data_IF_801832266086
#
_entry.id   IF_801832266086
#
_cell.length_a   1.000
_cell.length_b   1.000
_cell.length_c   1.000
_cell.angle_alpha   90.00
_cell.angle_beta   90.00
_cell.angle_gamma   90.00
#
_symmetry.space_group_name_H-M   'P 1'
#
loop_
_entity.id
_entity.type
_entity.pdbx_description
1 polymer ?
#
# COMPACT_ATOMS: atom_id res chain seq x y z
N UNK A 1 2.30 -110.43 12.27
CA UNK A 1 3.43 -109.47 11.72
C UNK A 1 2.99 -108.56 11.24
N UNK A 2 3.24 -107.28 11.25
CA UNK A 2 3.09 -105.95 10.45
C UNK A 2 2.74 -105.60 9.71
N UNK A 3 1.77 -104.37 10.00
CA UNK A 3 1.21 -103.57 9.46
C UNK A 3 2.27 -102.10 9.31
N UNK A 4 2.17 -101.54 8.05
CA UNK A 4 2.76 -100.53 7.72
C UNK A 4 1.84 -99.64 6.63
N UNK A 5 0.98 -99.34 6.45
CA UNK A 5 0.80 -97.84 7.13
C UNK A 5 1.01 -96.80 5.77
N UNK A 6 -0.32 -95.83 5.42
CA UNK A 6 -0.50 -94.55 4.44
C UNK A 6 -0.55 -93.72 4.56
N UNK A 7 0.56 -92.83 4.82
CA UNK A 7 0.63 -91.34 4.85
C UNK A 7 1.90 -90.78 4.20
N UNK A 8 1.99 -90.40 3.38
CA UNK A 8 2.76 -88.62 3.88
C UNK A 8 2.82 -88.51 1.50
N UNK A 9 1.81 -87.43 1.66
CA UNK A 9 2.00 -85.98 0.13
C UNK A 9 1.44 -85.22 0.86
N UNK A 10 1.61 -84.24 1.00
CA UNK A 10 0.81 -82.65 1.31
C UNK A 10 2.47 -81.96 2.08
N UNK A 11 3.30 -81.23 1.52
CA UNK A 11 3.41 -79.77 2.52
C UNK A 11 4.50 -78.76 1.61
N UNK A 12 3.72 -79.12 0.14
CA UNK A 12 4.75 -78.41 -0.93
C UNK A 12 3.77 -76.88 -1.54
N UNK A 13 2.38 -77.44 -1.36
CA UNK A 13 2.01 -76.43 -2.24
C UNK A 13 1.09 -75.29 -0.92
N UNK A 14 0.96 -75.51 0.29
CA UNK A 14 0.63 -74.72 1.32
C UNK A 14 1.55 -72.84 1.81
N UNK A 15 3.27 -73.57 1.23
CA UNK A 15 4.32 -72.78 1.75
C UNK A 15 4.18 -71.58 0.58
N UNK A 16 3.86 -71.98 -0.75
CA UNK A 16 3.94 -70.74 -1.17
C UNK A 16 2.69 -69.96 -1.60
N UNK A 17 1.67 -70.23 -1.16
CA UNK A 17 0.49 -69.51 -1.10
C UNK A 17 0.88 -68.62 0.43
N UNK A 18 1.62 -68.79 1.31
CA UNK A 18 1.94 -67.97 2.25
C UNK A 18 3.03 -67.46 1.95
N UNK A 19 4.04 -67.60 1.28
CA UNK A 19 5.02 -66.84 0.58
C UNK A 19 4.62 -65.38 -0.06
N UNK A 20 3.73 -66.16 -1.32
CA UNK A 20 2.87 -64.73 -2.07
C UNK A 20 2.01 -63.77 -1.49
N UNK A 21 1.49 -64.15 -0.03
CA UNK A 21 0.61 -63.23 0.63
C UNK A 21 1.52 -62.33 1.62
N UNK A 22 2.77 -62.80 2.30
CA UNK A 22 3.42 -62.25 2.77
C UNK A 22 4.55 -61.54 1.96
N UNK A 23 4.96 -61.66 1.30
CA UNK A 23 5.70 -60.56 -0.34
C UNK A 23 4.52 -59.52 -0.48
N UNK A 24 3.06 -60.22 -0.77
CA UNK A 24 1.88 -59.07 -0.89
C UNK A 24 2.35 -57.91 0.07
N UNK A 25 1.97 -58.21 1.13
CA UNK A 25 1.52 -57.37 2.42
C UNK A 25 2.96 -56.64 2.40
N UNK A 26 3.78 -57.12 2.42
CA UNK A 26 5.32 -56.41 2.17
C UNK A 26 5.60 -55.34 1.40
N UNK A 27 5.45 -55.47 0.26
CA UNK A 27 5.24 -54.97 -0.98
C UNK A 27 4.44 -53.82 -0.60
N UNK A 28 3.08 -53.94 -0.06
CA UNK A 28 1.76 -52.81 0.13
C UNK A 28 2.30 -51.91 1.27
N UNK A 29 2.83 -52.31 2.39
CA UNK A 29 3.72 -51.89 3.54
C UNK A 29 4.63 -50.75 2.94
N UNK A 30 5.25 -51.38 2.05
CA UNK A 30 6.98 -50.68 1.00
C UNK A 30 5.53 -49.44 0.27
N UNK A 31 5.43 -49.72 -0.26
CA UNK A 31 4.45 -48.19 -1.17
C UNK A 31 3.49 -47.17 0.44
N UNK A 32 3.08 -47.44 1.58
CA UNK A 32 2.34 -46.84 2.18
C UNK A 32 3.46 -45.91 2.81
N UNK A 33 4.75 -46.14 3.07
CA UNK A 33 5.81 -44.92 2.89
C UNK A 33 6.37 -44.45 2.35
N UNK A 34 5.50 -44.11 0.90
CA UNK A 34 6.34 -43.04 0.04
C UNK A 34 5.16 -41.84 -0.05
N UNK A 35 4.28 -41.68 0.84
CA UNK A 35 3.37 -40.52 1.32
C UNK A 35 3.32 -40.17 2.44
N UNK A 36 4.25 -40.27 3.35
CA UNK A 36 4.81 -39.63 5.04
C UNK A 36 5.56 -38.31 4.09
N UNK A 37 4.89 -37.43 3.75
CA UNK A 37 6.43 -36.16 3.25
C UNK A 37 7.52 -36.26 3.83
N UNK A 38 8.55 -36.56 2.94
CA UNK A 38 9.72 -36.63 3.70
C UNK A 38 10.33 -34.89 3.97
N UNK A 39 10.36 -35.33 5.55
CA UNK A 39 11.10 -33.04 5.67
C UNK A 39 12.07 -33.39 4.49
N UNK A 40 11.77 -31.69 4.01
CA UNK A 40 12.39 -31.37 2.98
C UNK A 40 13.81 -30.82 3.76
N UNK A 41 15.04 -31.75 3.94
CA UNK A 41 16.18 -31.25 4.73
C UNK A 41 16.76 -30.34 3.21
N UNK A 42 16.90 -29.17 3.74
CA UNK A 42 17.13 -28.17 3.23
C UNK A 42 18.23 -27.45 3.52
N UNK A 43 19.13 -27.69 2.28
CA UNK A 43 20.78 -27.29 3.25
C UNK A 43 21.39 -25.81 3.04
N UNK A 44 21.82 -25.41 3.73
CA UNK A 44 22.51 -23.68 4.12
C UNK A 44 22.88 -23.25 3.08
N UNK A 45 23.34 -24.11 1.97
CA UNK A 45 23.70 -23.46 0.83
C UNK A 45 23.09 -22.88 -0.35
N UNK A 46 21.68 -23.35 0.18
CA UNK A 46 21.06 -23.26 -1.43
C UNK A 46 20.00 -22.05 -1.02
N UNK A 47 19.61 -21.28 0.25
CA UNK A 47 18.47 -20.13 0.31
C UNK A 47 19.08 -18.71 1.20
N UNK A 48 18.09 -17.55 0.82
CA UNK A 48 17.90 -16.63 2.12
C UNK A 48 17.08 -17.40 2.64
N UNK A 49 17.56 -16.98 3.84
CA UNK A 49 16.34 -18.04 5.70
C UNK A 49 15.32 -17.22 5.29
N UNK A 50 15.20 -16.24 6.20
CA UNK A 50 14.28 -14.88 6.82
C UNK A 50 14.60 -13.51 6.64
N UNK A 51 13.68 -12.64 6.43
CA UNK A 51 14.23 -11.32 6.61
C UNK A 51 12.81 -10.43 7.58
N UNK A 52 13.23 -9.57 8.34
CA UNK A 52 12.35 -8.96 8.87
C UNK A 52 11.97 -7.30 8.33
N UNK A 53 10.76 -7.10 7.94
CA UNK A 53 10.63 -5.81 7.33
C UNK A 53 9.83 -5.05 7.96
N UNK A 54 9.99 -3.80 7.78
CA UNK A 54 9.10 -2.72 8.69
C UNK A 54 8.35 -1.49 7.74
N UNK A 55 7.88 -1.26 7.51
CA UNK A 55 6.73 -0.16 6.72
C UNK A 55 5.84 0.94 8.02
N UNK A 56 5.39 2.21 7.61
CA UNK A 56 4.55 2.79 7.88
C UNK A 56 4.03 3.83 6.80
N UNK A 57 2.57 4.16 7.02
CA UNK A 57 2.13 5.66 6.30
C UNK A 57 3.24 6.85 6.34
N UNK A 58 3.25 7.40 4.82
CA UNK A 58 4.30 8.20 5.13
C UNK A 58 4.01 9.70 6.56
N UNK A 59 2.58 10.33 6.41
CA UNK A 59 2.25 11.12 7.17
C UNK A 59 2.32 10.68 8.71
N UNK A 60 2.35 9.17 9.29
CA UNK A 60 2.28 8.45 10.69
C UNK A 60 3.12 7.39 10.52
N UNK A 61 4.50 8.12 9.92
CA UNK A 61 5.71 7.54 10.21
C UNK A 61 6.34 7.03 11.67
N UNK A 62 7.04 5.60 11.83
CA UNK A 62 7.74 5.20 12.88
C UNK A 62 9.13 5.10 12.90
N UNK A 63 9.91 5.27 13.71
CA UNK A 63 11.05 4.81 14.17
C UNK A 63 11.65 3.48 15.46
N UNK A 64 11.72 2.05 14.37
CA UNK A 64 11.91 1.16 15.03
C UNK A 64 13.23 1.29 15.97
N UNK A 65 13.08 1.37 17.19
CA UNK A 65 13.72 1.35 17.92
C UNK A 65 15.10 -0.15 17.83
N UNK A 66 14.01 -1.47 18.15
CA UNK A 66 14.13 -2.56 18.20
C UNK A 66 13.78 -3.85 17.60
N UNK A 67 14.56 -4.41 17.41
CA UNK A 67 13.72 -5.75 16.39
C UNK A 67 14.36 -6.97 17.50
N UNK A 68 13.84 -7.93 17.70
CA UNK A 68 14.79 -9.15 18.72
C UNK A 68 13.67 -10.22 17.94
N UNK A 69 14.51 -11.38 17.42
CA UNK A 69 13.87 -12.73 17.42
C UNK A 69 14.38 -13.65 17.96
N UNK A 70 13.42 -14.68 18.70
CA UNK A 70 13.63 -15.63 19.59
C UNK A 70 13.06 -16.85 18.90
N UNK A 71 13.98 -18.28 19.02
CA UNK A 71 13.62 -19.15 18.56
C UNK A 71 14.44 -20.56 20.05
N UNK A 72 13.58 -20.83 21.24
CA UNK A 72 13.57 -20.58 22.07
C UNK A 72 14.15 -22.67 22.03
N UNK A 73 13.09 -23.35 21.35
CA UNK A 73 13.08 -24.82 20.79
C UNK A 73 14.42 -25.19 20.50
N UNK A 74 15.37 -24.17 19.58
CA UNK A 74 16.60 -24.33 18.94
C UNK A 74 17.65 -23.54 19.61
N UNK A 75 17.39 -22.72 21.10
CA UNK A 75 18.33 -22.57 21.88
C UNK A 75 18.73 -21.06 20.91
N UNK A 76 18.62 -20.24 20.16
CA UNK A 76 19.08 -19.39 19.50
C UNK A 76 17.99 -17.89 19.32
N UNK A 77 18.60 -16.29 19.51
CA UNK A 77 18.11 -15.36 19.54
C UNK A 77 18.85 -14.34 19.14
N UNK A 78 18.32 -13.21 17.94
CA UNK A 78 18.72 -12.45 17.30
C UNK A 78 18.24 -11.17 17.51
N UNK A 79 19.64 -10.03 17.26
CA UNK A 79 18.91 -8.60 17.84
C UNK A 79 19.29 -7.77 16.68
N UNK A 80 18.22 -6.90 16.13
CA UNK A 80 18.33 -5.96 14.90
C UNK A 80 18.69 -4.87 15.87
N UNK A 81 19.32 -3.62 15.82
CA UNK A 81 19.19 -2.38 15.76
C UNK A 81 18.58 -2.04 15.02
N UNK A 82 17.58 -0.83 14.67
CA UNK A 82 17.36 0.48 13.71
C UNK A 82 16.87 -0.23 12.45
N UNK A 83 15.78 -0.12 12.14
CA UNK A 83 14.89 -0.28 10.97
C UNK A 83 14.10 1.42 10.96
N UNK A 84 15.46 1.87 9.67
CA UNK A 84 14.82 3.08 9.71
C UNK A 84 15.25 3.62 8.35
N UNK A 85 14.68 4.49 7.26
CA UNK A 85 14.25 5.06 6.53
C UNK A 85 13.40 6.07 6.86
N UNK A 86 13.58 7.63 7.09
CA UNK A 86 13.27 8.51 7.06
C UNK A 86 13.73 9.55 5.45
N UNK A 87 12.31 9.89 5.03
CA UNK A 87 12.20 10.82 3.42
C UNK A 87 12.81 12.31 4.04
N UNK A 88 13.48 12.77 3.77
CA UNK A 88 12.81 14.14 3.94
C UNK A 88 11.91 15.02 3.15
N UNK A 89 11.56 14.76 2.15
CA UNK A 89 10.43 14.86 1.48
C UNK A 89 9.53 14.00 1.33
N UNK A 90 7.86 14.56 0.63
CA UNK A 90 6.72 14.03 -0.36
C UNK A 90 7.60 13.64 -1.65
N UNK A 91 7.99 15.10 -2.25
CA UNK A 91 8.54 14.53 -3.78
C UNK A 91 10.14 14.09 -4.13
N UNK A 92 10.77 13.83 -2.62
CA UNK A 92 11.73 13.02 -2.99
C UNK A 92 11.61 11.56 -2.08
N UNK A 93 10.61 10.99 -1.75
CA UNK A 93 9.43 9.88 -2.07
C UNK A 93 8.84 9.50 -3.26
N UNK A 94 8.46 10.57 -3.85
CA UNK A 94 7.79 10.12 -4.79
C UNK A 94 8.90 9.84 -5.79
N UNK A 95 9.82 10.93 -5.86
CA UNK A 95 11.10 10.49 -6.96
C UNK A 95 11.68 9.17 -6.96
N UNK A 96 12.20 8.75 -5.67
CA UNK A 96 11.72 7.18 -6.11
C UNK A 96 11.25 6.18 -6.26
N UNK A 97 10.20 6.65 -5.79
CA UNK A 97 8.49 6.01 -6.34
C UNK A 97 8.63 5.67 -7.43
N UNK A 98 9.48 5.92 -8.51
CA UNK A 98 9.40 6.14 -10.14
C UNK A 98 10.25 4.70 -10.58
N UNK A 99 9.33 4.10 -10.14
CA UNK A 99 9.03 2.73 -11.34
C UNK A 99 7.69 3.71 -11.88
N UNK A 100 7.90 3.88 -13.15
CA UNK A 100 6.97 4.61 -14.41
C UNK A 100 5.64 4.31 -14.27
N UNK A 101 5.45 3.87 -13.41
CA UNK A 101 3.52 2.83 -13.65
C UNK A 101 2.75 3.84 -12.16
N UNK A 102 3.13 4.00 -10.84
CA UNK A 102 2.67 3.91 -9.68
C UNK A 102 2.53 5.18 -9.08
N UNK A 103 0.79 5.51 -8.54
CA UNK A 103 0.63 6.15 -7.57
C UNK A 103 0.79 6.24 -6.20
N UNK A 104 1.32 7.09 -5.98
CA UNK A 104 2.37 7.22 -4.36
C UNK A 104 0.89 7.53 -3.39
N UNK A 105 0.48 6.63 -2.45
CA UNK A 105 -0.02 7.04 -0.98
C UNK A 105 0.38 7.69 -0.02
N UNK A 106 0.30 8.60 0.46
CA UNK A 106 1.30 8.39 1.61
C UNK A 106 0.37 8.34 2.70
N UNK A 107 -0.67 7.53 3.06
CA UNK A 107 -1.78 6.88 4.07
C UNK A 107 -1.67 5.81 4.06
N UNK A 108 -1.11 4.72 3.01
CA UNK A 108 -1.07 3.51 2.22
C UNK A 108 0.33 2.91 3.36
N UNK A 109 0.29 1.67 3.64
CA UNK A 109 1.30 0.28 3.53
C UNK A 109 1.87 -0.09 2.86
N UNK A 110 3.12 0.42 2.25
CA UNK A 110 3.59 -0.02 1.20
C UNK A 110 4.75 -1.36 1.64
N UNK A 111 4.47 -2.26 0.46
CA UNK A 111 5.14 -3.43 0.97
C UNK A 111 6.34 -3.71 0.23
N UNK A 112 6.70 -2.76 -1.13
CA UNK A 112 8.15 -3.34 -1.59
C UNK A 112 9.35 -2.93 -0.88
N UNK A 113 10.71 -3.63 -1.19
CA UNK A 113 11.36 -3.59 -0.69
C UNK A 113 12.73 -2.27 -0.66
N UNK A 114 12.67 -1.56 -1.81
CA UNK A 114 12.89 -0.17 -2.18
C UNK A 114 12.49 0.90 -1.02
N UNK A 115 11.11 0.60 -0.14
CA UNK A 115 10.91 1.78 0.91
C UNK A 115 10.19 0.77 2.16
N UNK A 116 11.06 -0.05 2.26
CA UNK A 116 10.77 -1.42 3.45
C UNK A 116 12.15 -1.39 4.37
N UNK A 117 12.46 -1.12 5.71
CA UNK A 117 13.57 -1.29 6.29
C UNK A 117 13.61 -2.57 6.38
N UNK A 118 14.70 -3.05 5.94
CA UNK A 118 15.21 -4.47 6.26
C UNK A 118 16.02 -4.49 7.88
N UNK A 119 15.81 -5.69 8.07
CA UNK A 119 17.11 -6.69 9.60
C UNK A 119 17.23 -7.84 9.18
N UNK A 120 18.64 -8.47 8.68
CA UNK A 120 18.68 -9.64 8.16
C UNK A 120 19.68 -9.78 8.88
N UNK A 121 19.55 -11.71 8.93
CA UNK A 121 19.99 -12.39 10.19
C UNK A 121 22.12 -12.22 9.59
N UNK A 122 22.70 -11.86 10.81
CA UNK A 122 23.68 -12.07 10.59
C UNK A 122 24.57 -13.43 10.23
N UNK A 123 23.50 -14.48 11.04
CA UNK A 123 23.78 -15.93 10.24
C UNK A 123 22.54 -16.22 9.57
N UNK A 124 22.41 -17.00 8.51
CA UNK A 124 21.34 -17.48 7.58
C UNK A 124 20.95 -18.38 8.90
N UNK A 125 19.89 -18.36 9.52
CA UNK A 125 19.61 -19.67 10.06
C UNK A 125 18.23 -19.93 9.41
N UNK A 126 18.21 -21.20 8.64
CA UNK A 126 17.20 -21.43 7.79
C UNK A 126 15.57 -21.55 8.52
N UNK A 127 15.83 -21.81 10.09
CA UNK A 127 14.51 -22.07 10.68
C UNK A 127 14.12 -20.58 11.06
N UNK A 128 13.07 -20.44 10.58
CA UNK A 128 12.30 -19.39 11.53
C UNK A 128 12.43 -18.88 12.42
N UNK A 129 12.28 -17.54 13.03
CA UNK A 129 11.70 -17.38 14.98
C UNK A 129 10.60 -18.31 15.02
N UNK A 130 10.48 -18.22 16.80
CA UNK A 130 8.88 -18.65 17.05
C UNK A 130 8.52 -17.47 17.48
N UNK A 131 9.22 -16.32 18.10
CA UNK A 131 8.87 -14.90 18.29
C UNK A 131 9.50 -13.77 17.89
N UNK A 132 8.72 -12.53 17.38
CA UNK A 132 9.07 -11.39 17.07
C UNK A 132 8.66 -10.45 17.90
N UNK A 133 10.05 -10.12 18.56
CA UNK A 133 9.68 -8.32 19.51
C UNK A 133 10.20 -7.59 18.68
N UNK A 134 9.50 -6.52 18.68
CA UNK A 134 9.23 -4.97 17.94
C UNK A 134 8.89 -3.76 18.81
N UNK A 135 9.61 -2.93 19.18
CA UNK A 135 9.39 -1.89 19.92
C UNK A 135 9.91 -0.47 18.78
N UNK A 136 8.78 0.38 18.73
CA UNK A 136 9.08 1.39 17.64
C UNK A 136 8.19 3.09 18.63
N UNK A 137 8.72 4.37 18.28
CA UNK A 137 8.21 4.88 18.24
C UNK A 137 7.38 5.03 17.04
N UNK A 138 5.87 5.67 17.51
CA UNK A 138 5.01 6.90 16.84
C UNK A 138 5.72 8.18 16.31
N UNK A 139 6.26 8.48 15.25
CA UNK A 139 6.48 9.76 14.84
C UNK A 139 5.41 10.66 15.16
N UNK A 140 4.19 10.61 14.59
CA UNK A 140 3.04 11.81 14.71
C UNK A 140 2.51 11.47 16.18
N UNK A 141 2.61 10.58 16.94
CA UNK A 141 1.63 10.73 18.40
C UNK A 141 2.98 10.76 19.34
N UNK A 142 3.97 11.03 18.78
CA UNK A 142 5.23 11.04 19.94
C UNK A 142 5.27 10.04 21.18
N UNK A 143 4.56 8.62 20.98
CA UNK A 143 4.59 7.74 21.85
C UNK A 143 4.80 6.53 21.56
N UNK A 144 5.57 5.67 22.72
CA UNK A 144 6.38 4.22 21.88
C UNK A 144 5.26 3.52 22.22
N UNK A 145 5.46 1.65 21.53
CA UNK A 145 4.74 1.04 21.76
C UNK A 145 5.70 -0.49 21.50
N UNK A 146 5.38 -1.44 21.70
CA UNK A 146 6.00 -2.63 21.82
C UNK A 146 4.82 -3.95 21.67
N UNK A 147 5.38 -4.77 20.81
CA UNK A 147 4.89 -5.94 19.91
C UNK A 147 5.61 -6.76 20.34
N UNK A 148 5.20 -8.36 21.06
CA UNK A 148 5.56 -9.19 20.70
C UNK A 148 4.61 -9.82 20.10
N UNK A 149 5.26 -10.92 19.02
CA UNK A 149 4.32 -11.04 17.82
C UNK A 149 4.97 -13.03 17.74
N UNK A 150 3.77 -13.74 18.29
CA UNK A 150 4.26 -15.34 18.19
C UNK A 150 4.15 -15.95 16.39
N UNK A 151 4.80 -16.54 15.93
CA UNK A 151 4.59 -16.93 14.86
C UNK A 151 3.95 -18.82 15.19
N UNK A 152 2.53 -18.74 14.34
CA UNK A 152 1.75 -20.27 14.24
C UNK A 152 2.80 -21.47 13.80
N UNK A 153 2.65 -22.57 14.23
CA UNK A 153 3.57 -23.48 13.83
C UNK A 153 3.32 -23.38 12.27
N UNK A 154 2.04 -23.11 11.50
CA UNK A 154 1.70 -22.99 10.34
C UNK A 154 2.51 -21.92 9.32
N UNK A 155 2.39 -21.28 10.29
CA UNK A 155 3.22 -19.76 9.33
C UNK A 155 4.69 -19.84 9.13
N UNK A 156 5.48 -20.85 10.78
CA UNK A 156 6.66 -21.31 10.22
C UNK A 156 6.99 -22.32 9.49
N UNK A 157 6.21 -23.17 9.35
CA UNK A 157 6.22 -24.29 8.54
C UNK A 157 5.99 -23.97 6.80
N UNK A 158 4.79 -23.02 6.30
CA UNK A 158 4.98 -22.26 5.28
C UNK A 158 5.99 -21.58 4.50
N UNK A 159 7.10 -20.48 5.68
CA UNK A 159 7.59 -19.55 5.82
C UNK A 159 9.35 -20.77 4.64
N UNK A 160 9.28 -22.44 5.96
CA UNK A 160 10.32 -23.03 5.31
C UNK A 160 10.02 -23.96 4.28
N UNK A 161 8.86 -24.13 3.73
CA UNK A 161 8.19 -24.44 2.22
C UNK A 161 8.99 -23.23 1.39
N UNK A 162 8.44 -22.07 1.51
CA UNK A 162 8.90 -20.89 1.14
C UNK A 162 10.26 -21.20 0.19
N UNK A 163 11.36 -21.85 0.94
CA UNK A 163 12.75 -22.00 0.79
C UNK A 163 12.90 -22.63 -0.81
N UNK A 164 11.76 -23.91 -0.86
CA UNK A 164 11.40 -25.15 -1.81
C UNK A 164 11.27 -23.97 -3.59
N UNK A 165 10.76 -22.75 -3.38
CA UNK A 165 10.46 -22.04 -4.33
C UNK A 165 12.06 -21.26 -4.77
N UNK A 166 12.31 -21.64 -6.06
CA UNK A 166 13.24 -20.70 -6.67
C UNK A 166 13.11 -19.93 -7.25
N UNK A 167 13.82 -18.69 -7.49
CA UNK A 167 13.55 -17.56 -7.40
C UNK A 167 13.94 -17.84 -9.32
N UNK A 168 14.20 -16.15 -9.81
CA UNK A 168 14.76 -16.22 -11.39
C UNK A 168 16.30 -16.93 -11.52
N UNK A 169 16.94 -16.91 -10.32
CA UNK A 169 18.89 -16.79 -10.25
C UNK A 169 18.66 -18.28 -9.46
N UNK A 170 17.35 -19.62 -9.28
CA UNK A 170 17.42 -20.54 -8.75
C UNK A 170 18.16 -20.76 -7.47
N UNK A 171 18.05 -19.13 -6.85
CA UNK A 171 18.06 -19.33 -5.45
C UNK A 171 16.53 -19.89 -4.59
N UNK A 172 16.67 -20.50 -3.38
CA UNK A 172 15.32 -20.29 -2.56
C UNK A 172 14.70 -18.60 -2.26
N UNK A 173 14.10 -18.59 -2.59
CA UNK A 173 13.29 -17.39 -2.11
C UNK A 173 13.41 -16.22 -0.80
N UNK A 174 13.48 -17.32 -0.27
CA UNK A 174 13.35 -16.71 1.26
C UNK A 174 11.90 -16.25 1.97
N UNK A 175 11.81 -16.07 3.35
CA UNK A 175 10.87 -15.48 3.62
C UNK A 175 10.98 -14.17 3.91
N UNK A 176 10.03 -13.49 4.28
CA UNK A 176 9.84 -11.87 4.60
C UNK A 176 8.79 -11.83 5.69
N UNK A 177 8.76 -11.56 6.53
CA UNK A 177 7.64 -10.92 7.62
C UNK A 177 7.36 -9.67 7.74
N UNK A 178 6.81 -8.96 7.54
CA UNK A 178 6.43 -7.45 7.23
C UNK A 178 5.84 -7.03 8.14
N UNK A 179 5.99 -6.34 8.69
CA UNK A 179 4.92 -5.23 9.89
C UNK A 179 5.02 -4.11 9.24
N UNK A 180 3.37 -3.63 9.26
CA UNK A 180 2.77 -2.55 8.78
C UNK A 180 2.52 -1.51 9.82
N UNK A 181 3.19 -0.67 10.65
CA UNK A 181 2.47 0.21 11.72
C UNK A 181 1.57 1.18 11.39
N UNK A 182 0.94 1.18 12.15
CA UNK A 182 -0.43 2.05 12.21
C UNK A 182 -0.72 2.55 13.46
N UNK A 183 -1.32 3.95 13.30
CA UNK A 183 -1.61 5.12 14.73
C UNK A 183 -2.18 3.72 15.16
N UNK A 184 -1.97 4.25 17.36
CA UNK A 184 -2.60 3.59 18.32
C UNK A 184 -2.33 2.25 18.47
N UNK A 185 -1.21 1.77 18.10
CA UNK A 185 -0.44 0.92 18.28
C UNK A 185 -0.56 -0.29 17.44
N UNK A 186 -1.58 -0.19 16.49
CA UNK A 186 -1.94 -1.67 15.59
C UNK A 186 -0.43 -1.46 14.25
N UNK A 187 -0.40 -2.56 14.21
CA UNK A 187 0.10 -3.40 13.00
C UNK A 187 -0.32 -4.55 12.40
N UNK A 188 -0.57 -4.44 11.06
CA UNK A 188 -0.55 -5.41 9.89
C UNK A 188 0.59 -6.26 9.80
N UNK A 189 0.22 -7.79 9.61
CA UNK A 189 1.56 -8.70 8.83
C UNK A 189 1.51 -9.42 7.84
N UNK A 190 2.14 -9.72 7.14
CA UNK A 190 2.43 -10.12 5.93
C UNK A 190 3.30 -10.80 5.75
N UNK A 191 3.01 -12.00 5.10
CA UNK A 191 3.95 -13.32 4.75
C UNK A 191 4.80 -12.96 3.33
N UNK A 192 5.65 -12.42 3.43
CA UNK A 192 6.24 -12.15 1.82
C UNK A 192 7.46 -13.67 1.47
N UNK A 193 6.90 -13.78 -0.03
CA UNK A 193 8.41 -14.53 -0.93
C UNK A 193 8.06 -14.55 -2.28
N UNK A 194 9.18 -14.42 -3.14
CA UNK A 194 9.48 -14.88 -4.02
C UNK A 194 8.62 -13.28 -4.76
N UNK A 195 8.47 -12.33 -4.10
CA UNK A 195 7.95 -10.67 -4.50
C UNK A 195 6.36 -10.55 -4.71
N UNK A 196 6.14 -11.67 -3.95
CA UNK A 196 4.39 -11.49 -3.38
C UNK A 196 4.11 -11.60 -1.74
N UNK A 197 3.24 -11.16 -1.54
CA UNK A 197 2.89 -10.69 0.07
C UNK A 197 2.09 -11.09 -0.04
N UNK A 198 1.33 -11.75 1.39
CA UNK A 198 0.27 -12.42 1.87
C UNK A 198 0.29 -11.89 3.32
N UNK A 199 -1.37 -11.28 3.23
CA UNK A 199 -1.82 -10.93 4.35
C UNK A 199 -2.20 -11.74 5.89
N UNK A 200 -1.49 -12.41 6.90
CA UNK A 200 -1.74 -12.89 7.27
C UNK A 200 -2.50 -12.22 8.72
N UNK A 201 -2.68 -11.35 9.64
CA UNK A 201 -3.54 -10.61 10.28
C UNK A 201 -3.40 -9.44 10.64
N UNK A 202 -3.81 -9.03 11.61
CA UNK A 202 -3.68 -7.06 11.92
C UNK A 202 -3.32 -7.62 13.83
N UNK A 203 -2.56 -7.48 14.23
CA UNK A 203 -2.34 -7.94 15.51
C UNK A 203 -2.14 -6.00 16.42
N UNK A 204 -2.29 -5.77 17.49
CA UNK A 204 -2.11 -4.82 18.51
C UNK A 204 -0.70 -4.85 19.57
N UNK A 205 -0.26 -3.74 19.42
CA UNK A 205 0.86 -3.61 20.84
C UNK A 205 0.35 -4.32 22.03
N UNK A 206 1.38 -5.08 22.42
CA UNK A 206 1.03 -5.76 23.66
C UNK A 206 1.36 -4.18 24.69
N UNK A 207 2.05 -3.58 24.83
CA UNK A 207 2.14 -2.57 25.26
C UNK A 207 2.67 -0.99 25.18
N UNK A 208 1.66 -0.17 25.42
CA UNK A 208 2.13 1.08 25.33
C UNK A 208 0.51 1.79 25.22
N UNK A 209 0.67 2.67 24.76
CA UNK A 209 1.66 4.03 24.59
C UNK A 209 2.32 4.38 25.97
N UNK A 210 3.59 4.38 25.95
CA UNK A 210 4.50 4.95 26.51
C UNK A 210 5.05 6.31 26.40
N UNK A 211 5.16 7.42 27.07
CA UNK A 211 6.17 8.46 27.76
C UNK A 211 7.90 7.77 26.79
N UNK A 212 8.15 6.88 27.00
CA UNK A 212 9.43 7.03 27.81
C UNK A 212 9.51 5.64 26.54
N UNK A 213 11.14 6.02 25.52
CA UNK A 213 11.61 4.71 24.74
C UNK A 213 12.21 3.53 25.47
N UNK A 214 12.59 1.93 24.80
CA UNK A 214 12.71 1.14 25.36
C UNK A 214 14.07 0.95 25.51
N UNK A 215 15.21 1.65 24.94
CA UNK A 215 16.00 1.81 25.98
C UNK A 215 16.32 2.87 26.98
N UNK A 216 14.95 3.15 27.32
CA UNK A 216 15.00 4.41 28.57
C UNK A 216 15.46 5.76 28.55
N UNK A 217 15.53 7.01 29.37
CA UNK A 217 16.17 8.29 29.30
C UNK A 217 18.00 7.75 29.23
N UNK A 218 18.00 8.02 27.83
CA UNK A 218 19.62 8.13 26.85
C UNK A 218 19.35 8.36 25.80
N UNK A 219 20.62 8.04 24.91
CA UNK A 219 21.70 8.88 23.68
C UNK A 219 19.82 8.98 22.56
N UNK A 220 18.90 8.90 22.35
CA UNK A 220 17.58 9.00 21.69
C UNK A 220 17.29 10.09 22.38
N UNK A 221 17.29 10.79 22.94
CA UNK A 221 16.32 11.50 24.04
C UNK A 221 16.52 12.82 23.17
N UNK A 222 17.56 13.13 22.70
CA UNK A 222 18.07 14.02 21.85
C UNK A 222 17.61 14.09 20.36
N UNK A 223 17.32 12.71 19.75
CA UNK A 223 17.31 12.12 18.52
C UNK A 223 15.79 12.86 18.25
N UNK A 224 14.49 11.96 19.15
CA UNK A 224 13.43 11.91 18.71
C UNK A 224 12.43 12.84 18.82
N UNK A 225 12.56 14.13 19.50
CA UNK A 225 11.98 15.66 19.96
C UNK A 225 12.48 16.24 18.26
N UNK A 226 13.46 15.96 17.54
CA UNK A 226 13.61 16.50 16.21
C UNK A 226 13.02 15.70 15.02
N UNK A 227 12.51 14.50 15.22
CA UNK A 227 12.45 13.52 14.35
C UNK A 227 10.70 14.27 14.46
N UNK A 228 10.10 14.08 15.61
CA UNK A 228 8.44 13.96 15.63
C UNK A 228 8.09 15.80 15.08
N UNK A 229 9.48 16.65 15.41
CA UNK A 229 8.96 17.93 14.79
C UNK A 229 9.48 17.94 13.31
N UNK A 230 10.38 17.76 12.38
CA UNK A 230 10.17 17.48 11.40
C UNK A 230 8.45 16.42 10.82
N UNK A 231 8.38 15.52 11.70
CA UNK A 231 6.93 14.69 11.14
C UNK A 231 6.21 15.58 11.03
N UNK A 232 5.98 16.44 11.91
CA UNK A 232 4.70 17.72 11.81
C UNK A 232 5.01 18.77 10.49
N UNK A 233 6.07 19.13 11.49
CA UNK A 233 6.76 20.32 9.50
C UNK A 233 6.10 19.75 8.22
N UNK A 234 6.28 18.25 8.01
CA UNK A 234 6.45 17.79 6.80
C UNK A 234 4.72 17.49 6.57
N UNK A 235 3.43 17.19 7.15
CA UNK A 235 2.46 17.11 7.44
C UNK A 235 1.76 18.49 7.36
N UNK A 236 1.93 19.02 8.17
CA UNK A 236 1.81 20.91 7.97
C UNK A 236 2.30 21.14 6.44
N UNK A 237 3.50 21.90 6.11
CA UNK A 237 3.58 22.07 4.63
C UNK A 237 2.90 21.13 3.55
N UNK A 238 2.27 19.72 3.76
CA UNK A 238 1.12 18.97 2.59
C UNK A 238 -0.14 19.83 3.03
N UNK A 239 -0.54 20.26 4.10
CA UNK A 239 -1.82 20.89 5.06
C UNK A 239 -2.71 19.61 5.92
N UNK A 240 -2.01 18.57 6.14
CA UNK A 240 -2.64 17.65 6.62
C UNK A 240 -2.76 17.50 7.90
N UNK A 241 -3.84 17.53 8.45
CA UNK A 241 -3.81 17.31 9.86
C UNK A 241 -3.90 15.91 10.01
N UNK A 242 -2.74 15.94 11.41
CA UNK A 242 -2.24 14.51 12.00
C UNK A 242 -3.51 14.01 12.98
N UNK A 243 -3.83 14.98 13.59
CA UNK A 243 -5.13 14.54 15.03
C UNK A 243 -6.27 15.58 14.86
N UNK A 244 -7.12 15.20 15.33
CA UNK A 244 -7.55 13.45 15.44
C UNK A 244 -7.95 12.96 14.17
N UNK A 245 -7.44 11.74 13.82
CA UNK A 245 -7.33 11.03 12.66
C UNK A 245 -8.56 10.70 12.52
N UNK A 246 -8.99 11.17 11.20
CA UNK A 246 -10.00 10.71 10.33
C UNK A 246 -10.30 9.28 10.16
N UNK A 247 -11.67 8.72 10.72
CA UNK A 247 -11.74 7.42 10.72
C UNK A 247 -11.74 6.48 9.56
N UNK A 248 -12.41 7.25 8.39
CA UNK A 248 -11.75 6.66 7.02
C UNK A 248 -10.43 6.82 6.39
N UNK A 249 -9.56 7.42 6.89
CA UNK A 249 -8.15 7.52 6.91
C UNK A 249 -7.24 6.06 7.25
N UNK A 250 -8.21 6.36 8.78
CA UNK A 250 -7.50 4.84 9.58
C UNK A 250 -8.06 3.67 9.22
N UNK A 251 -9.07 3.83 8.49
CA UNK A 251 -9.50 2.37 8.12
C UNK A 251 -8.94 2.24 6.80
N UNK A 252 -8.59 2.92 5.96
CA UNK A 252 -7.93 2.87 4.79
C UNK A 252 -6.56 2.22 5.04
N UNK A 253 -5.52 2.56 5.86
CA UNK A 253 -3.96 2.33 6.47
C UNK A 253 -4.47 1.12 6.86
N UNK A 254 -5.71 0.91 7.95
CA UNK A 254 -5.91 -0.80 8.02
C UNK A 254 -6.30 -1.39 6.90
N UNK A 255 -6.91 -1.15 5.98
CA UNK A 255 -7.09 -1.86 4.26
C UNK A 255 -5.85 -1.80 3.27
N UNK A 256 -5.20 -1.35 3.65
CA UNK A 256 -3.96 -1.20 2.99
C UNK A 256 -3.46 -2.89 2.55
N UNK A 257 -3.54 -3.31 1.49
CA UNK A 257 -3.15 -4.50 0.82
C UNK A 257 -3.50 -5.53 2.03
N UNK A 258 -4.60 -5.74 1.97
CA UNK A 258 -4.96 -6.99 3.13
C UNK A 258 -5.52 -7.85 2.54
N UNK A 259 -6.04 -7.72 0.79
CA UNK A 259 -7.14 -8.57 0.33
C UNK A 259 -6.11 -9.71 -0.36
N UNK A 260 -6.98 -10.98 -0.59
CA UNK A 260 -6.36 -12.15 -1.10
C UNK A 260 -6.25 -11.26 -2.64
N UNK A 261 -4.37 -11.75 -3.33
CA UNK A 261 -4.25 -11.75 -4.82
C UNK A 261 -4.57 -10.11 -4.87
N UNK A 262 -4.89 -9.45 -4.09
CA UNK A 262 -4.31 -7.59 -4.01
C UNK A 262 -2.95 -8.09 -4.78
N UNK A 263 -2.60 -7.33 -5.58
CA UNK A 263 -1.18 -6.48 -6.39
C UNK A 263 -0.55 -5.95 -4.88
N UNK A 264 0.78 -6.41 -4.80
CA UNK A 264 1.40 -5.63 -3.78
C UNK A 264 1.85 -4.48 -3.42
N UNK A 265 0.44 -3.70 -4.71
CA UNK A 265 0.61 -2.10 -4.76
C UNK A 265 -1.05 -1.90 -4.99
N UNK A 266 -1.36 -1.28 -3.94
CA UNK A 266 -2.59 -0.06 -4.29
C UNK A 266 -2.72 0.22 -5.93
N UNK A 267 -4.23 -0.28 -6.13
CA UNK A 267 -4.83 0.43 -6.90
C UNK A 267 -4.35 0.35 -8.08
N UNK A 268 -4.41 -0.64 -9.15
CA UNK A 268 -4.04 -0.28 -10.76
C UNK A 268 -4.71 0.99 -10.57
N UNK A 269 -4.07 1.82 -11.22
CA UNK A 269 -4.74 3.42 -11.98
C UNK A 269 -6.36 2.87 -12.22
N UNK A 270 -7.31 3.41 -11.09
CA UNK A 270 -8.66 3.30 -11.82
C UNK A 270 -8.34 4.68 -13.32
N UNK A 271 -8.65 3.94 -14.52
CA UNK A 271 -8.20 5.32 -15.15
C UNK A 271 -9.13 6.24 -14.38
N UNK A 272 -7.98 7.09 -14.17
CA UNK A 272 -8.97 8.76 -13.96
C UNK A 272 -9.86 8.25 -14.28
N UNK A 273 -11.03 8.57 -13.92
CA UNK A 273 -12.34 8.51 -14.68
C UNK A 273 -12.42 9.72 -15.87
N UNK A 274 -11.81 9.44 -17.26
CA UNK A 274 -11.18 9.93 -17.82
C UNK A 274 -12.35 11.19 -18.22
N UNK A 275 -12.75 12.28 -16.93
CA UNK A 275 -13.09 13.44 -16.68
C UNK A 275 -12.92 13.69 -18.30
N UNK A 276 -13.96 13.50 -19.28
CA UNK A 276 -14.87 13.60 -20.22
C UNK A 276 -15.33 14.96 -19.90
N UNK A 277 -14.45 16.32 -20.28
CA UNK A 277 -14.61 17.47 -19.59
C UNK A 277 -15.22 17.91 -19.14
N UNK A 278 -15.16 18.37 -17.71
CA UNK A 278 -16.04 18.21 -16.93
C UNK A 278 -16.96 19.57 -17.27
N UNK A 279 -17.89 20.19 -17.97
CA UNK A 279 -18.73 20.88 -18.67
C UNK A 279 -18.86 20.62 -20.08
N UNK A 280 -18.59 19.31 -20.63
CA UNK A 280 -18.34 18.68 -21.98
C UNK A 280 -19.73 18.95 -22.67
N UNK A 281 -20.79 19.20 -22.19
CA UNK A 281 -22.19 19.48 -22.59
C UNK A 281 -21.91 20.51 -22.79
N UNK A 282 -22.08 21.57 -22.68
CA UNK A 282 -22.43 23.11 -23.22
C UNK A 282 -21.58 23.30 -24.71
N UNK A 283 -22.65 23.59 -25.31
CA UNK A 283 -22.26 24.07 -27.24
C UNK A 283 -21.32 24.56 -27.38
N UNK A 284 -20.24 24.12 -27.57
CA UNK A 284 -18.39 24.65 -27.79
C UNK A 284 -18.62 25.00 -29.43
N UNK A 285 -19.86 24.22 -30.29
CA UNK A 285 -19.98 25.01 -31.69
C UNK A 285 -20.25 26.36 -32.22
N UNK A 286 -20.24 27.18 -30.54
CA UNK A 286 -20.61 28.48 -31.02
C UNK A 286 -19.33 29.27 -30.65
N UNK A 287 -18.76 30.04 -32.08
CA UNK A 287 -18.16 30.82 -31.96
C UNK A 287 -18.31 32.39 -31.45
N UNK A 288 -18.21 32.56 -30.33
CA UNK A 288 -18.44 33.45 -29.90
C UNK A 288 -17.38 34.58 -29.97
N UNK A 289 -17.68 35.76 -30.62
CA UNK A 289 -16.62 37.10 -30.19
C UNK A 289 -17.05 38.14 -29.19
N UNK A 290 -15.98 38.31 -28.26
CA UNK A 290 -16.21 38.62 -27.11
C UNK A 290 -16.13 40.19 -27.43
N UNK A 291 -16.57 41.00 -27.37
CA UNK A 291 -16.78 42.74 -27.10
C UNK A 291 -15.62 43.37 -26.74
N UNK A 292 -15.15 43.94 -27.96
CA UNK A 292 -13.66 44.92 -27.80
C UNK A 292 -13.99 45.69 -26.62
N UNK A 293 -13.36 45.71 -25.48
CA UNK A 293 -13.34 46.36 -24.39
C UNK A 293 -14.45 46.17 -22.56
N UNK A 294 -15.25 44.83 -23.66
CA UNK A 294 -15.91 44.40 -22.09
C UNK A 294 -14.67 43.37 -21.50
N UNK A 295 -15.62 43.42 -19.98
CA UNK A 295 -15.00 42.64 -19.31
C UNK A 295 -14.77 41.09 -19.84
N UNK A 296 -14.98 40.61 -20.34
CA UNK A 296 -14.93 39.26 -21.28
C UNK A 296 -13.76 39.89 -21.85
N UNK A 297 -13.66 39.85 -22.59
CA UNK A 297 -12.69 40.60 -23.61
C UNK A 297 -11.50 40.92 -22.98
N UNK A 298 -11.28 41.59 -22.17
CA UNK A 298 -10.42 41.74 -21.02
C UNK A 298 -9.58 40.90 -20.30
N UNK A 299 -10.36 39.63 -19.45
CA UNK A 299 -10.15 38.31 -18.61
C UNK A 299 -9.41 38.23 -20.09
N UNK A 300 -10.16 37.39 -21.33
CA UNK A 300 -9.53 36.68 -22.42
C UNK A 300 -7.81 37.26 -22.41
N UNK A 301 -7.81 38.91 -22.53
CA UNK A 301 -6.16 38.73 -23.17
C UNK A 301 -5.52 38.82 -21.63
N UNK A 302 -6.14 38.71 -20.49
CA UNK A 302 -5.21 38.40 -19.01
C UNK A 302 -5.08 37.14 -19.14
N UNK A 303 -5.83 36.22 -19.31
CA UNK A 303 -5.62 34.68 -19.75
C UNK A 303 -4.55 34.51 -20.50
N UNK A 304 -4.60 35.49 -21.98
CA UNK A 304 -3.69 34.54 -22.67
C UNK A 304 -2.68 35.20 -22.56
N UNK A 305 -2.46 36.42 -21.97
CA UNK A 305 -0.57 37.58 -22.12
C UNK A 305 0.23 36.35 -20.69
N UNK A 306 -0.59 36.22 -19.49
CA UNK A 306 -0.20 35.83 -17.99
C UNK A 306 -0.31 34.75 -18.06
N UNK A 307 -1.53 33.68 -18.49
CA UNK A 307 -1.48 32.59 -17.91
C UNK A 307 -1.61 31.27 -19.30
N UNK A 308 -0.57 31.89 -20.57
CA UNK A 308 -0.75 31.25 -21.79
C UNK A 308 -0.87 29.61 -21.57
N UNK A 309 -0.14 28.69 -20.49
CA UNK A 309 -0.17 27.50 -20.73
C UNK A 309 -1.89 26.49 -20.07
N UNK A 310 -2.50 27.53 -19.54
CA UNK A 310 -3.76 27.54 -19.07
C UNK A 310 -4.96 27.71 -20.35
N UNK A 311 -4.32 29.04 -21.21
CA UNK A 311 -5.41 28.99 -22.10
C UNK A 311 -5.31 27.84 -23.09
N UNK A 312 -4.05 27.37 -23.92
CA UNK A 312 -4.20 26.47 -24.20
C UNK A 312 -5.19 25.19 -24.44
N UNK A 313 -4.96 25.04 -23.02
CA UNK A 313 -5.73 23.20 -22.72
C UNK A 313 -7.18 23.67 -22.46
N UNK A 314 -7.86 25.09 -22.67
CA UNK A 314 -9.12 25.30 -22.47
C UNK A 314 -9.59 25.31 -24.19
N UNK A 315 -10.67 24.69 -24.20
CA UNK A 315 -11.23 24.69 -25.26
C UNK A 315 -12.31 25.65 -25.80
N UNK A 316 -12.27 26.30 -26.60
CA UNK A 316 -12.64 27.52 -27.40
C UNK A 316 -13.01 28.63 -25.91
N UNK A 317 -11.78 29.14 -25.66
CA UNK A 317 -11.60 29.78 -24.47
C UNK A 317 -12.71 30.93 -24.37
N UNK A 318 -12.87 32.03 -25.65
CA UNK A 318 -13.86 33.15 -25.26
C UNK A 318 -15.02 32.15 -25.12
N UNK A 319 -15.89 31.40 -26.24
CA UNK A 319 -17.08 31.24 -25.94
C UNK A 319 -16.98 30.23 -24.20
N UNK A 320 -15.90 29.72 -23.80
CA UNK A 320 -16.20 29.49 -22.40
C UNK A 320 -16.34 30.54 -21.31
N UNK A 321 -15.21 31.90 -21.63
CA UNK A 321 -15.90 33.02 -20.49
C UNK A 321 -17.11 33.63 -20.80
N UNK A 322 -17.44 33.53 -22.25
CA UNK A 322 -18.80 34.16 -22.16
C UNK A 322 -20.03 33.14 -21.64
N UNK A 323 -20.20 31.90 -22.01
CA UNK A 323 -21.10 31.32 -20.95
C UNK A 323 -20.77 31.03 -19.35
N UNK A 324 -19.70 30.95 -18.96
CA UNK A 324 -19.21 30.87 -17.78
C UNK A 324 -19.98 32.33 -16.90
N UNK A 325 -19.97 33.11 -18.16
CA UNK A 325 -20.27 34.52 -17.52
C UNK A 325 -21.49 34.87 -17.06
N UNK A 326 -22.49 34.50 -17.91
CA UNK A 326 -23.98 34.62 -18.14
C UNK A 326 -24.28 33.47 -16.78
N UNK A 327 -23.81 32.31 -16.93
CA UNK A 327 -24.04 31.79 -15.58
C UNK A 327 -23.83 32.54 -14.34
N UNK A 328 -22.90 33.26 -14.09
CA UNK A 328 -22.26 34.08 -12.97
C UNK A 328 -23.40 34.96 -12.40
N UNK A 329 -23.86 35.85 -13.77
CA UNK A 329 -24.92 36.79 -13.92
C UNK A 329 -26.36 36.41 -13.51
N UNK A 330 -26.29 35.26 -13.88
CA UNK A 330 -27.75 34.59 -13.30
C UNK A 330 -28.09 33.94 -11.95
N UNK A 331 -26.35 33.98 -11.61
CA UNK A 331 -26.39 33.81 -10.11
C UNK A 331 -26.24 35.13 -8.78
N UNK A 332 -26.32 36.24 -9.73
CA UNK A 332 -26.45 37.40 -8.99
C UNK A 332 -24.93 38.19 -8.56
N UNK A 333 -23.64 37.26 -8.93
CA UNK A 333 -22.71 37.24 -8.12
C UNK A 333 -21.54 39.07 -8.87
N UNK A 334 -21.17 39.35 -7.89
CA UNK A 334 -20.28 40.72 -8.32
C UNK A 334 -19.21 40.44 -9.24
N UNK A 335 -18.61 41.55 -9.59
CA UNK A 335 -17.90 41.46 -10.50
C UNK A 335 -16.13 40.71 -10.15
N UNK A 336 -16.08 40.22 -8.95
CA UNK A 336 -14.74 39.65 -8.22
C UNK A 336 -15.39 37.97 -8.82
N UNK A 337 -16.62 37.81 -7.97
CA UNK A 337 -16.63 36.43 -7.98
C UNK A 337 -17.85 36.26 -9.16
N UNK A 338 -17.60 36.76 -10.68
CA UNK A 338 -18.28 36.85 -11.77
C UNK A 338 -16.82 36.10 -12.30
N UNK A 339 -15.86 36.74 -12.38
CA UNK A 339 -14.29 36.42 -12.67
C UNK A 339 -13.50 34.97 -11.99
N UNK A 340 -13.67 34.91 -10.56
CA UNK A 340 -13.49 33.51 -9.68
C UNK A 340 -14.39 32.44 -10.41
N UNK A 341 -15.88 32.53 -10.53
CA UNK A 341 -16.58 31.58 -11.47
C UNK A 341 -16.35 31.25 -12.75
N UNK A 342 -16.29 31.99 -13.55
CA UNK A 342 -15.25 31.57 -14.97
C UNK A 342 -14.28 31.11 -14.86
N UNK A 343 -12.74 31.24 -13.84
CA UNK A 343 -11.76 31.03 -13.45
C UNK A 343 -12.09 29.38 -13.48
N UNK A 344 -13.07 29.08 -12.23
CA UNK A 344 -12.98 27.72 -11.68
C UNK A 344 -13.88 26.84 -13.33
N UNK A 345 -14.88 27.89 -13.65
CA UNK A 345 -15.45 26.59 -15.05
C UNK A 345 -14.65 26.10 -16.22
N UNK A 346 -13.56 27.23 -16.50
CA UNK A 346 -12.36 27.10 -17.18
C UNK A 346 -10.92 25.74 -16.53
N UNK A 347 -10.74 26.27 -15.68
CA UNK A 347 -10.31 25.18 -14.85
C UNK A 347 -10.86 23.92 -14.86
N UNK A 348 -12.22 24.10 -14.34
CA UNK A 348 -12.76 22.42 -14.51
C UNK A 348 -12.55 21.85 -15.82
N UNK A 349 -12.94 23.09 -16.92
CA UNK A 349 -13.31 22.82 -18.42
C UNK A 349 -11.69 22.07 -18.95
N UNK A 350 -10.68 22.72 -18.55
CA UNK A 350 -9.23 22.14 -18.84
C UNK A 350 -8.62 21.54 -18.27
N UNK A 351 -8.90 21.25 -17.45
CA UNK A 351 -8.16 19.83 -16.15
C UNK A 351 -6.94 20.77 -15.63
N UNK A 352 -7.01 22.51 -15.40
CA UNK A 352 -5.96 22.58 -14.80
C UNK A 352 -6.05 22.98 -13.52
N UNK A 353 -4.88 22.83 -12.57
CA UNK A 353 -5.43 23.19 -10.91
C UNK A 353 -5.53 24.47 -11.02
N UNK A 354 -6.15 25.30 -10.18
CA UNK A 354 -6.26 26.67 -9.88
C UNK A 354 -5.01 27.13 -9.63
N UNK A 355 -3.91 26.45 -8.91
CA UNK A 355 -2.73 26.90 -8.69
C UNK A 355 -1.66 27.91 -9.76
N UNK A 356 -2.30 26.98 -10.95
CA UNK A 356 -1.24 27.46 -12.23
C UNK A 356 -1.93 28.55 -12.92
N UNK A 357 -3.01 28.70 -12.69
CA UNK A 357 -3.71 30.47 -12.82
C UNK A 357 -3.14 31.09 -11.94
N UNK A 358 -3.20 30.61 -10.66
CA UNK A 358 -2.78 31.59 -9.55
C UNK A 358 -1.81 33.09 -9.75
N UNK A 359 -1.05 31.93 -10.59
CA UNK A 359 0.75 32.91 -10.66
C UNK A 359 0.57 34.00 -11.85
N UNK A 360 -0.03 33.71 -12.63
CA UNK A 360 -0.65 34.02 -14.06
C UNK A 360 -1.58 36.17 -13.49
N UNK A 361 -2.25 35.24 -13.01
CA UNK A 361 -3.80 36.31 -13.34
C UNK A 361 -3.25 36.85 -11.10
N UNK A 362 -2.67 36.83 -10.80
CA UNK A 362 -2.43 37.28 -9.43
C UNK A 362 -3.51 37.26 -8.32
N UNK A 363 -3.86 35.60 -8.13
CA UNK A 363 -4.83 35.64 -7.46
C UNK A 363 -4.20 35.55 -5.94
N UNK A 364 -5.21 35.96 -4.87
CA UNK A 364 -4.67 35.50 -3.79
C UNK A 364 -5.38 34.46 -3.36
N UNK A 365 -4.73 33.81 -2.12
CA UNK A 365 -4.72 32.35 -1.96
C UNK A 365 -6.03 32.04 -1.44
N UNK A 366 -6.95 32.85 -0.87
CA UNK A 366 -8.14 32.64 -0.37
C UNK A 366 -8.85 32.41 -1.90
N UNK A 367 -8.71 33.28 -3.08
CA UNK A 367 -9.29 33.10 -4.38
C UNK A 367 -9.02 31.87 -4.98
N UNK A 368 -7.57 31.18 -4.94
CA UNK A 368 -6.88 29.79 -5.54
C UNK A 368 -7.95 28.87 -4.51
N UNK A 369 -8.19 29.11 -3.46
CA UNK A 369 -9.07 27.89 -3.00
C UNK A 369 -10.37 27.93 -3.25
N UNK A 370 -11.23 29.36 -3.75
CA UNK A 370 -12.53 29.61 -3.76
C UNK A 370 -12.69 28.87 -5.27
N UNK A 371 -11.08 29.04 -6.27
CA UNK A 371 -11.63 28.54 -7.66
C UNK A 371 -11.26 26.72 -7.82
N UNK A 372 -10.44 26.52 -6.89
CA UNK A 372 -10.56 24.99 -6.70
C UNK A 372 -11.67 24.60 -6.42
N UNK A 373 -12.07 24.89 -5.33
CA UNK A 373 -13.32 24.13 -4.70
C UNK A 373 -14.39 23.90 -5.84
N UNK A 374 -14.82 25.26 -6.46
CA UNK A 374 -15.90 25.41 -7.42
C UNK A 374 -15.47 24.66 -8.44
N UNK A 375 -14.37 24.62 -8.73
CA UNK A 375 -13.60 23.40 -10.56
C UNK A 375 -13.84 21.93 -9.89
N UNK A 376 -13.96 21.37 -8.35
CA UNK A 376 -14.28 20.40 -8.14
C UNK A 376 -15.10 19.80 -8.09
N UNK A 377 -16.05 20.79 -7.62
CA UNK A 377 -17.86 20.66 -7.73
C UNK A 377 -18.57 20.52 -8.87
N UNK A 378 -18.05 21.47 -9.78
CA UNK A 378 -18.30 21.37 -11.51
C UNK A 378 -18.13 19.50 -12.03
N UNK A 379 -16.56 19.38 -11.60
CA UNK A 379 -16.44 17.83 -11.90
C UNK A 379 -17.48 16.89 -11.16
N UNK A 380 -17.53 17.20 -9.90
CA UNK A 380 -18.52 16.12 -9.21
C UNK A 380 -19.93 15.96 -9.59
N UNK A 381 -20.25 17.18 -9.62
CA UNK A 381 -21.58 17.07 -10.21
C UNK A 381 -22.23 16.56 -11.82
N UNK A 382 -21.09 16.47 -12.40
CA UNK A 382 -21.04 16.22 -13.86
C UNK A 382 -20.64 14.72 -13.59
N UNK A 383 -20.21 13.51 -12.53
CA UNK A 383 -20.51 12.27 -12.36
C UNK A 383 -21.29 11.73 -12.30
N UNK A 384 -22.35 12.91 -11.34
CA UNK A 384 -23.33 12.14 -10.50
C UNK A 384 -24.16 12.18 -11.59
N UNK A 385 -24.56 12.53 -12.66
CA UNK A 385 -25.33 12.75 -13.63
C UNK A 385 -24.97 11.82 -14.67
N UNK A 386 -23.65 11.23 -15.07
CA UNK A 386 -23.49 10.28 -15.66
C UNK A 386 -23.40 8.98 -15.63
N UNK A 387 -23.42 9.18 -13.89
CA UNK A 387 -23.71 7.68 -13.28
C UNK A 387 -25.34 7.26 -13.15
N UNK A 388 -26.05 8.54 -13.32
CA UNK A 388 -27.50 8.21 -13.74
C UNK A 388 -28.89 7.72 -14.97
N UNK A 389 -27.79 7.99 -15.70
CA UNK A 389 -28.07 7.97 -17.30
C UNK A 389 -27.59 6.40 -17.86
N UNK A 390 -27.01 5.75 -17.19
CA UNK A 390 -26.36 4.27 -16.97
C UNK A 390 -27.25 3.53 -16.67
N UNK A 391 -28.72 3.87 -15.90
CA UNK A 391 -29.20 3.06 -15.22
C UNK A 391 -30.40 2.64 -16.23
N UNK A 392 -31.01 3.36 -17.21
CA UNK A 392 -31.97 3.62 -18.07
C UNK A 392 -32.00 2.79 -18.98
N UNK A 393 -31.00 1.45 -19.32
CA UNK A 393 -31.06 0.77 -20.57
C UNK A 393 -31.48 -0.44 -20.25
N UNK A 394 -31.66 -0.97 -19.38
CA UNK A 394 -31.92 -2.24 -18.60
C UNK A 394 -33.51 -2.28 -18.25
N UNK A 395 -33.95 -2.32 -19.27
CA UNK A 395 -35.88 -2.51 -19.10
C UNK A 395 -36.50 -2.32 -20.64
N UNK A 396 -35.77 -3.43 -21.17
CA UNK A 396 -36.60 -4.24 -21.98
C UNK A 396 -36.32 -5.78 -22.96
#
# INVERSE_FOLDING_TARGET
MILVDRNRMIPYFFRIKKLKQVVMVLLSLFFFQACAGGEANIDLKDGSTWRIYATAPFYYDVYVEQVNTYNDNLGWATSHTRLNRSYDSRAERIKEAKFSHWTFDPFSLELYGNYVNSAQTISPKVNAPEQVFIAWLSLAEGKYYQLDYFLSPELRQTMLHNLLYKDKDGLGCGSILLFGFIPGGEANVWLGACGKYTFIERVKALMGPFDESYFGKGHQSRLYPGLIRRQKERAEADGVTLFPIPPERLEHMRNSNTAPGSPVLLTKKSPVPKLTHCWAEKPYNLKVKLEIGSPQHQLSRRIWNNAYDFAVKVRYLDTGIHLAWQEAEEKGFNDQQRELWVLARLSAQGQVAATQIAKGLELNSAEVKQVQSWADDFCRADSKLSSSSQNETHFE
#
